data_IF_600057096063
#
_entry.id   IF_600057096063
#
_cell.length_a   1.000
_cell.length_b   1.000
_cell.length_c   1.000
_cell.angle_alpha   90.00
_cell.angle_beta   90.00
_cell.angle_gamma   90.00
#
_symmetry.space_group_name_H-M   'P 1'
#
loop_
_entity.id
_entity.type
_entity.pdbx_description
1 polymer ?
#
# COMPACT_ATOMS: atom_id res chain seq x y z
N UNK A 1 11.04 6.72 -7.94
CA UNK A 1 10.15 6.46 -6.57
C UNK A 1 9.06 5.84 -7.77
N UNK A 2 8.33 5.21 -7.29
CA UNK A 2 7.05 4.67 -7.65
C UNK A 2 5.87 4.63 -6.89
N UNK A 3 4.75 4.63 -7.61
CA UNK A 3 3.38 4.49 -6.58
C UNK A 3 2.38 3.61 -7.33
N UNK A 4 1.83 2.76 -6.00
CA UNK A 4 0.81 1.48 -6.49
C UNK A 4 0.04 1.50 -5.77
N UNK A 5 -1.19 1.23 -6.17
CA UNK A 5 -2.57 0.91 -5.30
C UNK A 5 -2.98 -0.71 -6.17
N UNK A 6 -3.20 -1.18 -4.75
CA UNK A 6 -3.43 -3.04 -4.68
C UNK A 6 -4.48 -2.87 -4.32
N UNK A 7 -5.78 -3.69 -4.49
CA UNK A 7 -6.98 -3.96 -4.03
C UNK A 7 -7.58 -5.71 -4.20
N UNK A 8 -8.13 -5.80 -3.04
CA UNK A 8 -8.31 -7.57 -3.34
C UNK A 8 -9.54 -7.49 -3.44
N UNK A 9 -10.06 -8.70 -4.56
CA UNK A 9 -11.17 -9.13 -4.86
C UNK A 9 -12.50 -9.29 -3.55
N UNK A 10 -11.84 -10.05 -2.86
CA UNK A 10 -12.60 -10.75 -1.19
C UNK A 10 -11.77 -10.30 -0.30
N UNK A 11 -11.87 -9.67 0.46
CA UNK A 11 -10.94 -9.23 1.27
C UNK A 11 -11.30 -9.73 2.24
N UNK A 12 -10.84 -10.26 3.48
CA UNK A 12 -11.66 -10.95 5.14
C UNK A 12 -11.81 -9.24 5.90
N UNK A 13 -12.91 -9.80 6.80
CA UNK A 13 -13.34 -8.51 7.68
C UNK A 13 -12.09 -7.62 8.22
N UNK A 14 -11.17 -8.83 8.56
CA UNK A 14 -10.01 -8.01 9.38
C UNK A 14 -8.73 -7.52 8.56
N UNK A 15 -8.88 -7.73 7.19
CA UNK A 15 -7.82 -7.18 5.98
C UNK A 15 -8.38 -5.97 5.23
N UNK A 16 -7.25 -4.89 4.97
CA UNK A 16 -7.64 -3.77 3.97
C UNK A 16 -8.22 -4.52 2.87
N UNK A 17 -9.37 -4.05 2.29
CA UNK A 17 -9.96 -4.03 0.93
C UNK A 17 -8.75 -3.52 -0.27
N UNK A 18 -8.13 -2.15 0.29
CA UNK A 18 -7.17 -2.05 -0.64
C UNK A 18 -5.95 -1.06 0.03
N UNK A 19 -4.79 -1.46 -0.33
CA UNK A 19 -4.21 -0.74 0.09
C UNK A 19 -2.94 0.34 -1.11
N UNK A 20 -2.40 1.44 -0.63
CA UNK A 20 -1.59 2.04 -1.40
C UNK A 20 -0.55 2.79 -0.96
N UNK A 21 0.25 2.24 -1.87
CA UNK A 21 2.21 2.41 -1.29
C UNK A 21 2.95 3.32 -2.44
N UNK A 22 3.88 3.94 -1.56
CA UNK A 22 5.26 4.73 -1.99
C UNK A 22 6.19 3.45 -1.95
N UNK A 23 6.86 3.09 -3.25
CA UNK A 23 7.91 2.24 -3.45
C UNK A 23 9.47 3.11 -3.87
N UNK A 24 10.36 3.29 -3.03
CA UNK A 24 11.82 3.51 -3.61
C UNK A 24 12.35 3.02 -4.93
N UNK A 25 13.42 3.54 -5.86
CA UNK A 25 14.11 2.69 -6.87
C UNK A 25 14.51 1.29 -6.58
N UNK A 26 15.33 0.79 -5.31
CA UNK A 26 14.93 0.01 -4.48
C UNK A 26 14.62 -1.03 -4.70
N UNK A 27 13.44 -1.00 -4.77
CA UNK A 27 11.94 -2.02 -4.30
C UNK A 27 11.51 -2.00 -2.59
N UNK A 28 12.33 -0.64 -2.35
CA UNK A 28 11.49 -0.68 -0.13
C UNK A 28 10.08 0.00 -0.41
N UNK A 29 9.05 -0.19 0.39
CA UNK A 29 7.89 0.54 1.10
C UNK A 29 8.76 1.49 1.40
N UNK A 30 8.20 2.80 1.09
CA UNK A 30 8.87 3.47 1.79
C UNK A 30 7.53 4.44 2.79
N UNK A 31 5.98 4.78 2.50
CA UNK A 31 4.88 4.67 2.54
C UNK A 31 3.76 4.34 2.15
N UNK A 32 2.93 3.54 3.20
CA UNK A 32 1.57 2.53 2.83
C UNK A 32 0.50 3.24 3.45
N UNK A 33 -0.68 3.27 2.74
CA UNK A 33 -1.84 3.33 3.60
C UNK A 33 -3.22 2.43 3.30
N UNK A 34 -3.20 1.97 4.54
CA UNK A 34 -4.45 0.58 3.89
C UNK A 34 -5.99 1.11 4.54
N UNK A 35 -6.69 0.86 3.63
CA UNK A 35 -8.25 1.08 3.86
C UNK A 35 -8.94 -0.18 4.61
N UNK A 36 -9.60 0.15 5.16
CA UNK A 36 -10.62 -1.20 5.96
C UNK A 36 -11.84 -0.74 5.87
N UNK A 37 -13.10 -1.16 6.11
CA UNK A 37 -14.11 -1.46 6.28
C UNK A 37 -14.28 -0.56 7.49
N UNK A 38 -13.57 -0.39 8.33
CA UNK A 38 -14.11 0.78 9.83
C UNK A 38 -13.28 1.79 9.60
N UNK A 39 -12.27 2.16 8.78
CA UNK A 39 -11.09 3.09 8.67
C UNK A 39 -9.82 2.79 8.05
N UNK A 40 -9.19 3.88 8.43
CA UNK A 40 -7.88 3.90 7.96
C UNK A 40 -6.61 3.77 8.46
N UNK A 41 -5.63 3.50 7.80
CA UNK A 41 -4.06 3.38 8.83
C UNK A 41 -2.89 3.58 7.95
N UNK A 42 -2.17 4.29 7.93
CA UNK A 42 -1.23 4.74 7.60
C UNK A 42 0.18 4.67 8.04
N UNK A 43 0.40 4.44 8.95
CA UNK A 43 1.50 4.04 10.23
C UNK A 43 2.01 5.28 9.67
N UNK A 44 1.87 6.60 9.99
CA UNK A 44 2.66 8.06 9.63
C UNK A 44 3.35 8.32 10.65
N UNK A 45 3.01 7.97 12.39
CA UNK A 45 4.18 7.55 13.24
C UNK A 45 5.38 6.71 13.19
N UNK A 46 5.06 5.91 12.13
CA UNK A 46 5.85 5.06 12.68
C UNK A 46 7.66 5.07 11.73
N UNK A 47 8.32 4.76 11.98
CA UNK A 47 9.96 4.56 11.71
C UNK A 47 9.86 3.78 10.49
N UNK A 48 10.89 4.37 9.47
CA UNK A 48 10.95 3.79 8.22
C UNK A 48 11.38 2.19 8.51
N UNK A 49 12.23 1.38 9.30
CA UNK A 49 12.22 0.24 9.69
C UNK A 49 10.94 -0.48 10.01
N UNK A 50 9.93 0.31 10.59
CA UNK A 50 8.66 -0.73 11.23
C UNK A 50 7.94 -0.75 9.34
N UNK A 51 7.90 0.38 8.96
CA UNK A 51 6.91 0.21 8.00
C UNK A 51 7.50 -0.25 6.34
N UNK A 52 8.91 -0.95 6.91
CA UNK A 52 9.77 -2.25 5.60
C UNK A 52 9.11 -3.35 6.45
N UNK A 53 8.99 -3.41 7.38
CA UNK A 53 8.76 -4.99 8.11
C UNK A 53 7.09 -5.28 7.91
N UNK A 54 6.42 -4.39 7.34
CA UNK A 54 4.84 -4.90 7.30
C UNK A 54 5.58 -5.41 5.94
N UNK A 55 6.30 -5.54 4.78
CA UNK A 55 6.43 -6.43 4.11
C UNK A 55 7.52 -7.47 4.23
N UNK A 56 7.31 -8.59 4.19
CA UNK A 56 8.22 -9.77 3.86
C UNK A 56 9.80 -9.39 2.89
N UNK A 57 9.59 -9.03 1.95
CA UNK A 57 10.48 -8.87 1.16
C UNK A 57 10.19 -7.36 0.18
N UNK A 58 11.52 -7.56 -0.39
CA UNK A 58 10.94 -5.53 -1.40
C UNK A 58 10.05 -6.29 -1.98
N UNK A 59 9.23 -5.15 -2.60
CA UNK A 59 7.91 -4.79 -3.61
C UNK A 59 8.06 -5.30 -4.89
N UNK A 60 7.68 -6.20 -5.35
CA UNK A 60 7.61 -6.90 -6.87
C UNK A 60 6.38 -6.88 -7.85
N UNK A 61 5.95 -6.31 -8.06
CA UNK A 61 5.35 -5.55 -8.89
C UNK A 61 4.57 -7.27 -10.07
N UNK A 62 5.43 -7.49 -10.24
CA UNK A 62 5.32 -9.15 -11.33
C UNK A 62 5.02 -10.12 -10.77
N UNK A 63 5.79 -9.69 -9.43
CA UNK A 63 5.17 -11.02 -8.27
C UNK A 63 3.62 -11.02 -7.86
N UNK A 64 3.21 -9.79 -7.42
CA UNK A 64 1.95 -9.42 -7.74
C UNK A 64 1.09 -9.72 -8.32
N UNK A 65 1.40 -9.43 -9.92
CA UNK A 65 0.53 -9.63 -10.63
C UNK A 65 -0.09 -11.11 -11.05
N UNK A 66 0.71 -11.89 -10.40
CA UNK A 66 0.63 -13.50 -10.57
C UNK A 66 -0.50 -13.89 -9.48
N UNK A 67 -0.74 -13.29 -8.61
CA UNK A 67 -1.98 -13.66 -7.49
C UNK A 67 -2.99 -12.83 -8.03
N UNK A 68 -4.23 -14.21 -8.65
CA UNK A 68 -5.74 -13.57 -9.29
C UNK A 68 -6.24 -12.61 -8.41
N UNK A 69 -6.18 -13.24 -6.89
CA UNK A 69 -7.04 -12.22 -5.69
C UNK A 69 -6.65 -10.52 -5.76
N UNK A 70 -5.41 -10.32 -5.89
CA UNK A 70 -5.32 -8.87 -6.08
C UNK A 70 -4.96 -7.98 -7.50
N UNK A 71 -5.62 -7.16 -7.69
CA UNK A 71 -5.35 -6.63 -8.94
C UNK A 71 -4.52 -5.25 -8.47
N UNK A 72 -3.51 -4.90 -8.92
CA UNK A 72 -2.06 -3.84 -8.98
C UNK A 72 -2.46 -3.12 -9.86
N UNK A 73 -2.22 -1.24 -9.96
CA UNK A 73 -2.70 -0.38 -10.75
C UNK A 73 -1.61 0.16 -10.37
N UNK A 74 -0.52 0.73 -11.20
CA UNK A 74 0.47 1.90 -10.66
C UNK A 74 0.00 2.99 -10.78
N UNK A 75 -0.01 3.73 -9.58
CA UNK A 75 -0.96 5.43 -9.15
C UNK A 75 0.20 6.43 -9.58
N UNK A 76 -0.79 7.61 -9.35
CA UNK A 76 0.47 9.00 -9.39
C UNK A 76 1.18 9.42 -8.39
N UNK A 77 2.40 9.97 -8.40
CA UNK A 77 2.05 10.60 -7.05
C UNK A 77 0.87 11.66 -6.54
N UNK A 78 0.39 12.15 -7.51
CA UNK A 78 -0.98 13.19 -7.13
C UNK A 78 -1.88 12.14 -6.53
N UNK A 79 -2.30 11.22 -7.08
CA UNK A 79 -2.82 10.38 -6.48
C UNK A 79 -2.68 9.58 -4.75
N UNK A 80 -1.49 9.19 -4.75
CA UNK A 80 -0.65 8.77 -3.75
C UNK A 80 -1.25 9.80 -2.50
N UNK A 81 -0.30 11.18 -3.00
CA UNK A 81 -0.59 12.25 -1.83
C UNK A 81 -2.18 12.36 -1.90
N UNK A 82 -3.18 12.72 -2.07
CA UNK A 82 -4.55 12.58 -2.26
C UNK A 82 -4.67 11.72 -1.19
N UNK A 83 -4.79 10.00 -1.02
CA UNK A 83 -4.80 9.26 -0.13
C UNK A 83 -4.02 9.33 1.01
N UNK A 84 -2.79 10.35 0.99
CA UNK A 84 -2.02 10.16 1.94
C UNK A 84 -2.72 11.20 2.84
N UNK A 85 -3.09 12.65 2.53
CA UNK A 85 -3.72 13.51 2.91
C UNK A 85 -4.94 13.19 3.84
N UNK A 86 -5.83 12.38 3.30
CA UNK A 86 -7.26 11.92 4.01
C UNK A 86 -7.22 10.47 4.63
N UNK A 87 -5.84 9.72 4.38
CA UNK A 87 -5.38 9.05 6.07
C UNK A 87 -5.79 9.61 6.66
N UNK A 88 -4.58 11.28 7.10
CA UNK A 88 -4.29 11.55 7.91
C UNK A 88 -5.45 12.12 8.91
N UNK A 89 -6.94 12.51 8.25
CA UNK A 89 -7.84 13.02 9.18
C UNK A 89 -8.59 11.85 10.17
#
# INVERSE_FOLDING_TARGET
MKHYHLRWSAPAEDHPDWIACEVSDDGHVLRTVEHFAMGWADYRDATREEVQSLWDRPFNPEEIRQDATLALHEATPEKFASLWAKSGY
#
